data_IF_866539507437
#
_entry.id   IF_866539507437
#
_cell.length_a   1.000
_cell.length_b   1.000
_cell.length_c   1.000
_cell.angle_alpha   90.00
_cell.angle_beta   90.00
_cell.angle_gamma   90.00
#
_symmetry.space_group_name_H-M   'P 1'
#
loop_
_entity.id
_entity.type
_entity.pdbx_description
1 polymer ?
#
# COMPACT_ATOMS: atom_id res chain seq x y z
N UNK A 1 -8.17 18.02 57.93
CA UNK A 1 -9.03 17.84 55.80
C UNK A 1 -7.87 17.15 55.65
N UNK A 2 -6.40 17.75 55.42
CA UNK A 2 -5.50 16.80 54.75
C UNK A 2 -5.37 15.18 54.87
N UNK A 3 -5.89 14.70 56.15
CA UNK A 3 -5.68 13.07 56.36
C UNK A 3 -6.71 12.45 55.60
N UNK A 4 -8.03 13.02 54.69
CA UNK A 4 -8.78 12.48 54.00
C UNK A 4 -8.19 11.79 52.93
N UNK A 5 -6.85 12.43 52.35
CA UNK A 5 -6.49 12.11 50.69
C UNK A 5 -5.32 11.58 50.73
N UNK A 6 -5.03 10.81 52.00
CA UNK A 6 -3.54 9.92 51.59
C UNK A 6 -4.56 8.38 51.40
N UNK A 7 -5.40 7.78 51.71
CA UNK A 7 -6.12 6.86 51.44
C UNK A 7 -6.69 6.35 49.80
N UNK A 8 -6.18 7.21 48.75
CA UNK A 8 -6.31 6.79 47.51
C UNK A 8 -5.54 6.03 46.81
N UNK A 9 -5.37 4.95 47.00
CA UNK A 9 -4.62 4.29 45.73
C UNK A 9 -4.91 3.98 44.30
N UNK A 10 -3.47 4.70 43.83
CA UNK A 10 -3.78 4.61 42.72
C UNK A 10 -3.98 3.19 41.91
N UNK A 11 -5.31 3.24 40.84
CA UNK A 11 -5.78 1.72 40.35
C UNK A 11 -4.55 1.73 38.94
N UNK A 12 -4.57 0.49 39.58
CA UNK A 12 -3.31 -0.15 38.56
C UNK A 12 -3.84 0.06 37.07
N UNK A 13 -2.61 0.66 36.34
CA UNK A 13 -2.62 0.46 35.14
C UNK A 13 -3.12 -0.32 33.86
N UNK A 14 -2.75 -1.90 34.70
CA UNK A 14 -3.55 -3.29 33.94
C UNK A 14 -5.18 -3.22 34.36
N UNK A 15 -5.60 -2.99 35.26
CA UNK A 15 -6.99 -3.05 35.18
C UNK A 15 -7.80 -2.21 35.05
N UNK A 16 -7.25 -0.84 34.37
CA UNK A 16 -7.77 0.24 33.56
C UNK A 16 -8.95 -0.27 32.30
N UNK A 17 -10.04 0.04 32.41
CA UNK A 17 -11.39 -0.25 31.62
C UNK A 17 -10.49 0.06 30.31
N UNK A 18 -9.94 0.78 29.87
CA UNK A 18 -9.66 1.55 28.81
C UNK A 18 -8.37 0.85 28.11
N UNK A 19 -8.23 0.17 27.19
CA UNK A 19 -7.35 -0.04 26.54
C UNK A 19 -6.02 0.97 26.07
N UNK A 20 -4.80 0.98 26.39
CA UNK A 20 -3.68 1.82 25.67
C UNK A 20 -3.90 1.38 23.86
N UNK A 21 -3.65 2.51 23.49
CA UNK A 21 -3.83 2.41 21.91
C UNK A 21 -2.27 1.99 21.45
N UNK A 22 -1.92 1.03 20.55
CA UNK A 22 -0.87 0.31 20.36
C UNK A 22 -0.60 1.62 19.35
N UNK A 23 0.45 2.48 19.62
CA UNK A 23 1.12 3.50 18.72
C UNK A 23 2.10 2.80 17.38
N UNK A 24 2.58 1.85 18.24
CA UNK A 24 3.16 1.01 17.10
C UNK A 24 2.66 0.68 15.64
N UNK A 25 1.58 -0.14 15.69
CA UNK A 25 0.86 -0.48 14.53
C UNK A 25 0.38 0.48 13.87
N UNK A 26 0.18 1.60 14.47
CA UNK A 26 -0.38 3.33 14.01
C UNK A 26 0.80 3.66 12.97
N UNK A 27 2.10 4.14 14.02
CA UNK A 27 3.21 3.75 12.94
C UNK A 27 3.79 3.28 11.49
N UNK A 28 3.33 1.98 11.78
CA UNK A 28 3.31 0.90 10.87
C UNK A 28 2.49 1.31 10.00
N UNK A 29 1.67 1.40 10.10
CA UNK A 29 0.46 1.40 8.93
C UNK A 29 0.72 3.01 8.13
N UNK A 30 0.89 3.68 8.95
CA UNK A 30 1.33 5.44 8.35
C UNK A 30 2.63 5.06 7.43
N UNK A 31 3.44 4.42 7.72
CA UNK A 31 4.69 4.07 7.11
C UNK A 31 4.46 3.43 5.15
N UNK A 32 3.45 2.54 5.85
CA UNK A 32 2.83 1.29 5.05
C UNK A 32 1.98 2.09 3.79
N UNK A 33 0.98 3.13 4.24
CA UNK A 33 0.12 4.10 3.34
C UNK A 33 1.40 4.88 2.54
N UNK A 34 2.08 5.37 3.14
CA UNK A 34 3.26 6.56 2.81
C UNK A 34 3.98 6.09 1.64
N UNK A 35 4.59 4.69 1.50
CA UNK A 35 5.26 4.11 0.80
C UNK A 35 4.56 3.42 -0.68
N UNK A 36 3.05 2.87 -0.48
CA UNK A 36 2.37 3.03 -1.58
C UNK A 36 1.24 4.22 -2.08
N UNK A 37 1.18 5.15 -1.56
CA UNK A 37 0.69 5.93 -2.19
C UNK A 37 1.65 6.40 -3.20
N UNK A 38 0.93 7.46 -4.05
CA UNK A 38 1.57 7.72 -5.24
C UNK A 38 2.53 9.26 -5.10
N UNK A 39 3.82 9.18 -5.44
CA UNK A 39 4.35 10.30 -5.36
C UNK A 39 4.38 11.60 -5.59
N UNK A 40 3.51 11.79 -6.92
CA UNK A 40 3.03 12.54 -7.74
C UNK A 40 2.73 12.53 -9.21
N UNK A 41 2.46 13.39 -9.87
CA UNK A 41 2.04 13.30 -11.03
C UNK A 41 2.79 11.79 -12.20
N UNK A 42 2.10 11.08 -12.82
CA UNK A 42 2.63 10.12 -14.00
C UNK A 42 3.15 11.23 -14.92
N UNK A 43 4.53 10.68 -15.01
CA UNK A 43 5.57 11.27 -16.34
C UNK A 43 5.07 10.29 -17.59
N UNK A 44 5.16 10.55 -18.66
CA UNK A 44 5.09 10.35 -19.87
C UNK A 44 6.03 9.11 -20.31
N UNK A 45 5.12 7.86 -20.61
CA UNK A 45 6.69 6.92 -20.93
C UNK A 45 7.39 7.63 -22.11
N UNK A 46 9.01 7.67 -22.14
CA UNK A 46 9.68 7.61 -23.19
C UNK A 46 9.60 6.19 -23.63
N UNK A 47 9.34 5.63 -24.91
CA UNK A 47 9.66 4.21 -25.29
C UNK A 47 10.19 4.35 -26.37
N UNK A 48 11.25 3.39 -26.80
CA UNK A 48 11.95 3.45 -28.48
C UNK A 48 11.60 2.14 -28.68
N UNK A 49 10.40 1.36 -28.78
CA UNK A 49 10.10 0.28 -29.51
C UNK A 49 10.01 -0.19 -30.13
N UNK A 50 10.64 -0.73 -31.22
CA UNK A 50 10.57 -1.14 -32.76
C UNK A 50 9.84 -2.09 -33.49
N UNK A 51 9.10 -2.94 -32.21
CA UNK A 51 8.58 -3.87 -32.48
C UNK A 51 6.81 -3.57 -32.59
N UNK A 52 6.25 -3.61 -33.99
CA UNK A 52 5.02 -3.51 -34.35
C UNK A 52 3.64 -4.31 -33.25
N UNK A 53 4.47 -5.30 -32.26
CA UNK A 53 3.16 -5.64 -31.41
C UNK A 53 3.04 -4.66 -30.22
N UNK A 54 3.64 -3.37 -30.12
CA UNK A 54 3.56 -2.40 -28.67
C UNK A 54 2.69 -1.34 -29.56
N UNK A 55 2.06 -0.64 -28.80
CA UNK A 55 1.19 0.34 -29.50
C UNK A 55 1.51 1.81 -28.47
N UNK A 56 2.57 1.58 -28.05
CA UNK A 56 3.20 3.23 -27.00
C UNK A 56 2.95 4.00 -27.88
N UNK A 57 3.17 4.49 -28.94
CA UNK A 57 2.35 5.61 -29.38
C UNK A 57 1.17 6.16 -29.43
N UNK A 58 0.48 5.12 -29.57
CA UNK A 58 -1.32 5.24 -29.20
C UNK A 58 -2.02 5.59 -27.76
N UNK A 59 -0.55 5.64 -26.90
CA UNK A 59 -0.98 5.89 -25.86
C UNK A 59 -1.47 7.25 -25.56
N UNK A 60 -2.74 7.91 -24.73
CA UNK A 60 -2.44 9.17 -24.74
C UNK A 60 -2.51 9.79 -23.38
N UNK A 61 -1.74 10.95 -23.10
CA UNK A 61 -1.43 11.81 -21.81
C UNK A 61 -2.94 11.11 -20.53
N UNK A 62 -4.21 10.94 -21.28
CA UNK A 62 -5.46 10.59 -20.35
C UNK A 62 -5.44 9.70 -19.97
N UNK A 63 -5.30 8.49 -21.30
CA UNK A 63 -4.98 6.94 -20.87
C UNK A 63 -3.65 7.05 -19.83
N UNK A 64 -2.93 7.32 -19.34
CA UNK A 64 -1.48 7.34 -19.01
C UNK A 64 -2.25 7.52 -17.27
N UNK A 65 -2.86 8.95 -17.17
CA UNK A 65 -3.43 9.71 -16.18
C UNK A 65 -4.68 8.78 -15.65
N UNK A 66 -5.48 8.11 -16.03
CA UNK A 66 -6.69 7.20 -15.54
C UNK A 66 -6.36 6.17 -15.18
N UNK A 67 -5.09 5.52 -15.79
CA UNK A 67 -4.55 3.89 -14.84
C UNK A 67 -3.64 4.46 -14.13
N UNK A 68 -3.29 5.61 -13.44
CA UNK A 68 -2.15 5.94 -12.58
C UNK A 68 -3.22 6.23 -11.75
N UNK A 69 -4.55 7.00 -11.64
CA UNK A 69 -5.23 7.25 -10.74
C UNK A 69 -5.88 6.08 -10.39
N UNK A 70 -6.28 5.10 -10.76
CA UNK A 70 -6.91 3.72 -10.56
C UNK A 70 -5.73 2.80 -9.95
N UNK A 71 -4.80 2.88 -10.46
CA UNK A 71 -3.92 2.05 -9.84
C UNK A 71 -3.86 2.34 -8.17
N UNK A 72 -3.80 3.95 -7.91
CA UNK A 72 -3.03 4.49 -6.50
C UNK A 72 -4.36 4.49 -6.09
N UNK A 73 -5.74 4.24 -6.69
CA UNK A 73 -6.83 4.70 -5.54
C UNK A 73 -7.07 4.00 -4.60
N UNK A 74 -6.66 2.50 -4.49
CA UNK A 74 -6.35 2.10 -3.23
C UNK A 74 -4.59 2.15 -2.85
N UNK A 75 -4.36 2.45 -1.71
CA UNK A 75 -3.17 2.63 -0.89
C UNK A 75 -2.20 1.56 -0.13
N UNK A 76 -3.09 -0.05 -0.77
CA UNK A 76 -2.48 -1.20 0.09
C UNK A 76 -1.69 -1.68 -1.09
N UNK A 77 -0.69 -2.04 -0.99
CA UNK A 77 0.13 -3.34 -1.72
C UNK A 77 -0.67 -4.36 -2.52
N UNK A 78 -1.52 -5.09 -1.55
CA UNK A 78 -2.47 -6.08 -1.91
C UNK A 78 -3.83 -5.65 -3.00
N UNK A 79 -4.07 -4.44 -3.15
CA UNK A 79 -5.24 -4.24 -3.95
C UNK A 79 -4.09 -3.38 -5.16
N UNK A 80 -3.13 -2.88 -5.58
CA UNK A 80 -2.21 -2.62 -5.90
C UNK A 80 -1.80 -3.98 -7.01
N UNK A 81 -1.10 -4.89 -6.16
CA UNK A 81 -0.68 -6.20 -7.02
C UNK A 81 -1.76 -6.56 -7.91
N UNK A 82 -3.09 -6.81 -7.43
CA UNK A 82 -4.18 -7.59 -7.47
C UNK A 82 -4.61 -6.69 -8.86
N UNK A 83 -4.53 -5.53 -9.00
CA UNK A 83 -4.47 -4.47 -10.20
C UNK A 83 -4.04 -4.73 -11.39
N UNK A 84 -2.50 -5.23 -10.95
CA UNK A 84 -1.35 -5.79 -12.38
C UNK A 84 -1.93 -6.99 -12.16
N UNK A 85 -2.35 -7.84 -11.41
CA UNK A 85 -2.47 -9.20 -12.46
C UNK A 85 -3.92 -9.40 -12.48
N UNK A 86 -4.94 -9.04 -12.33
CA UNK A 86 -5.93 -8.59 -13.46
C UNK A 86 -5.41 -8.54 -15.25
N UNK A 87 -4.50 -7.64 -15.57
CA UNK A 87 -3.97 -7.25 -16.59
C UNK A 87 -2.67 -8.55 -17.18
N UNK A 88 -2.88 -9.50 -16.21
CA UNK A 88 -1.28 -10.23 -16.67
C UNK A 88 -1.73 -11.59 -16.71
N UNK A 89 -0.84 -11.86 -17.93
CA UNK A 89 -1.33 -13.90 -18.18
C UNK A 89 0.07 -14.40 -17.33
N UNK A 90 -0.55 -15.64 -16.73
CA UNK A 90 0.25 -16.21 -16.03
C UNK A 90 0.72 -17.89 -16.73
N UNK A 91 1.78 -17.97 -17.14
CA UNK A 91 2.64 -19.32 -17.81
C UNK A 91 2.89 -20.24 -16.62
N UNK A 92 2.46 -21.47 -16.65
CA UNK A 92 3.66 -22.32 -15.50
C UNK A 92 4.58 -22.30 -16.18
N UNK A 93 5.98 -22.52 -15.16
CA UNK A 93 7.26 -22.95 -15.31
C UNK A 93 7.27 -24.32 -15.96
N UNK A 94 7.74 -24.78 -16.70
CA UNK A 94 7.71 -26.00 -16.87
C UNK A 94 9.35 -26.53 -16.31
N UNK A 95 8.90 -27.42 -15.83
CA UNK A 95 9.46 -28.29 -14.83
C UNK A 95 10.32 -29.04 -15.51
N UNK A 96 11.86 -28.35 -15.03
CA UNK A 96 12.94 -28.92 -15.45
C UNK A 96 12.62 -29.96 -14.44
N UNK A 97 12.93 -31.37 -15.24
CA UNK A 97 12.97 -32.97 -14.70
C UNK A 97 14.99 -32.68 -14.68
N UNK A 98 15.17 -32.68 -13.44
CA UNK A 98 16.66 -32.53 -13.61
C UNK A 98 17.19 -34.04 -13.23
N UNK A 99 17.05 -34.81 -14.26
CA UNK A 99 18.06 -36.27 -13.95
C UNK A 99 19.04 -36.27 -13.59
#
# INVERSE_FOLDING_TARGET
>A
MEEMLSNIEKCDPKKSRKRKSDTTKWKRKAVQIKRYKSKGLPIFPRCGHDKKAFKCDKLTAQDIRRFHENFYKCKTKISQDNFILKYCTVNKAKKQMSF
#
